data_IF_778889453923
#
_entry.id   IF_778889453923
#
_cell.length_a   1.000
_cell.length_b   1.000
_cell.length_c   1.000
_cell.angle_alpha   90.00
_cell.angle_beta   90.00
_cell.angle_gamma   90.00
#
_symmetry.space_group_name_H-M   'P 1'
#
loop_
_entity.id
_entity.type
_entity.pdbx_description
1 polymer ?
#
# COMPACT_ATOMS: atom_id res chain seq x y z
N UNK A 1 -15.70 1.35 -16.43
CA UNK A 1 -15.32 3.04 -17.06
C UNK A 1 -14.39 3.56 -15.82
N UNK A 2 -13.08 3.77 -16.67
CA UNK A 2 -11.62 3.33 -15.90
C UNK A 2 -11.21 4.86 -15.37
N UNK A 3 -11.12 4.46 -13.73
CA UNK A 3 -10.68 5.75 -13.18
C UNK A 3 -8.95 5.96 -13.21
N UNK A 4 -8.05 5.21 -14.36
CA UNK A 4 -6.82 5.42 -14.22
C UNK A 4 -6.89 6.41 -15.63
N UNK A 5 -7.34 7.00 -16.13
CA UNK A 5 -7.03 8.01 -17.58
C UNK A 5 -7.27 9.40 -16.86
N UNK A 6 -7.45 9.33 -15.98
CA UNK A 6 -7.48 11.00 -15.17
C UNK A 6 -6.08 11.47 -14.34
N UNK A 7 -5.19 11.89 -14.75
CA UNK A 7 -4.24 12.13 -14.58
C UNK A 7 -4.06 12.54 -12.72
N UNK A 8 -2.61 12.74 -12.20
CA UNK A 8 -2.43 12.89 -11.25
C UNK A 8 -3.37 13.75 -10.40
N UNK A 9 -3.82 14.66 -10.76
CA UNK A 9 -4.64 15.98 -10.38
C UNK A 9 -5.85 15.73 -9.78
N UNK A 10 -6.54 14.23 -10.16
CA UNK A 10 -7.46 13.79 -9.28
C UNK A 10 -7.26 12.74 -8.16
N UNK A 11 -6.01 12.32 -8.24
CA UNK A 11 -5.05 11.49 -6.82
C UNK A 11 -5.25 12.32 -5.94
N UNK A 12 -4.56 13.55 -5.57
CA UNK A 12 -4.42 14.80 -5.28
C UNK A 12 -5.53 15.23 -4.48
N UNK A 13 -6.60 14.71 -5.01
CA UNK A 13 -8.30 15.22 -4.19
C UNK A 13 -8.96 14.00 -4.04
N UNK A 14 -8.67 13.21 -3.81
CA UNK A 14 -9.11 11.78 -3.58
C UNK A 14 -8.61 11.56 -1.99
N UNK A 15 -9.42 11.50 -0.87
CA UNK A 15 -9.39 11.77 0.68
C UNK A 15 -8.81 10.34 0.65
N UNK A 16 -7.02 10.32 0.74
CA UNK A 16 -6.15 9.60 0.16
C UNK A 16 -6.31 9.06 2.00
N UNK A 17 -6.44 9.83 3.09
CA UNK A 17 -6.80 9.35 4.39
C UNK A 17 -7.80 8.74 4.56
N UNK A 18 -8.97 8.56 4.01
CA UNK A 18 -9.90 7.73 4.38
C UNK A 18 -10.23 6.48 3.43
N UNK A 19 -9.50 6.17 1.90
CA UNK A 19 -9.22 5.42 1.39
C UNK A 19 -8.40 4.42 1.60
N UNK A 20 -7.06 4.39 2.35
CA UNK A 20 -6.00 4.14 2.20
C UNK A 20 -6.57 2.94 3.46
N UNK A 21 -7.71 3.27 4.61
CA UNK A 21 -7.37 1.93 5.85
C UNK A 21 -8.42 1.24 5.22
N UNK A 22 -9.62 1.57 3.82
CA UNK A 22 -10.37 0.51 3.35
C UNK A 22 -9.24 -0.02 2.05
N UNK A 23 -8.63 0.44 1.66
CA UNK A 23 -7.55 -0.49 0.84
C UNK A 23 -6.86 -1.80 1.82
N UNK A 24 -6.57 -1.11 3.20
CA UNK A 24 -5.82 -2.12 3.98
C UNK A 24 -6.66 -2.62 4.51
N UNK A 25 -8.08 -2.94 4.66
CA UNK A 25 -9.27 -3.81 5.21
C UNK A 25 -8.72 -5.11 4.11
N UNK A 26 -9.26 -4.57 2.54
CA UNK A 26 -8.78 -5.39 1.49
C UNK A 26 -7.64 -6.22 1.27
N UNK A 27 -6.51 -5.42 1.76
CA UNK A 27 -5.21 -6.47 1.95
C UNK A 27 -4.96 -7.17 3.06
N UNK A 28 -5.79 -6.88 4.25
CA UNK A 28 -6.54 -7.80 5.07
C UNK A 28 -7.62 -8.89 5.19
N UNK A 29 -8.41 -8.79 3.68
CA UNK A 29 -8.82 -9.66 3.31
C UNK A 29 -8.55 -11.52 2.64
N UNK A 30 -8.65 -12.59 2.89
CA UNK A 30 -8.07 -14.14 2.05
C UNK A 30 -8.56 -14.12 0.88
N UNK A 31 -8.44 -13.18 -0.16
CA UNK A 31 -9.31 -12.99 -1.56
C UNK A 31 -7.70 -12.32 -2.08
N UNK A 32 -7.34 -13.29 -3.21
CA UNK A 32 -6.16 -12.65 -4.21
C UNK A 32 -6.30 -11.52 -4.88
N UNK A 33 -7.73 -11.31 -5.86
CA UNK A 33 -7.90 -10.36 -6.12
C UNK A 33 -7.85 -8.36 -5.40
N UNK A 34 -8.50 -9.14 -4.14
CA UNK A 34 -8.56 -7.93 -3.44
C UNK A 34 -7.01 -7.16 -2.70
N UNK A 35 -6.35 -8.22 -2.54
CA UNK A 35 -4.56 -8.44 -1.66
C UNK A 35 -4.19 -7.23 -2.95
N UNK A 36 -4.45 -7.60 -4.53
CA UNK A 36 -3.56 -7.56 -5.39
C UNK A 36 -3.95 -6.05 -5.37
N UNK A 37 -5.19 -5.34 -5.65
CA UNK A 37 -5.61 -4.19 -5.90
C UNK A 37 -5.48 -3.53 -4.93
N UNK A 38 -5.23 -4.17 -3.23
CA UNK A 38 -4.77 -3.24 -2.33
C UNK A 38 -3.28 -2.87 -2.40
N UNK A 39 -2.12 -3.96 -2.68
CA UNK A 39 -0.73 -3.59 -3.08
C UNK A 39 -0.56 -2.60 -4.12
N UNK A 40 -1.54 -3.19 -5.22
CA UNK A 40 -1.25 -1.77 -6.60
C UNK A 40 -1.54 -0.77 -6.27
N UNK A 41 -2.62 -0.50 -4.94
CA UNK A 41 -2.89 1.29 -4.81
C UNK A 41 -1.95 1.36 -3.79
N UNK A 42 -1.02 1.04 -2.98
CA UNK A 42 0.02 1.46 -1.66
C UNK A 42 1.19 1.47 -2.90
N UNK A 43 1.45 0.76 -3.87
CA UNK A 43 2.96 0.79 -4.40
C UNK A 43 2.35 2.32 -5.55
N UNK A 44 1.17 2.55 -6.36
CA UNK A 44 1.10 3.29 -7.35
C UNK A 44 0.52 4.86 -6.28
N UNK A 45 0.59 4.66 -4.72
CA UNK A 45 0.38 5.82 -3.85
C UNK A 45 1.66 6.09 -3.58
N UNK A 46 2.72 5.88 -3.22
CA UNK A 46 4.31 6.08 -3.14
C UNK A 46 4.68 6.15 -4.55
N UNK A 47 4.39 5.55 -5.65
CA UNK A 47 5.17 6.02 -7.09
C UNK A 47 4.52 7.29 -8.06
N UNK A 48 3.31 7.46 -7.35
CA UNK A 48 3.10 8.71 -8.40
C UNK A 48 2.90 9.93 -7.52
N UNK A 49 2.42 9.62 -5.93
CA UNK A 49 2.20 10.62 -4.78
C UNK A 49 3.44 11.11 -4.43
N UNK A 50 3.77 11.87 -4.24
CA UNK A 50 5.23 12.61 -3.70
C UNK A 50 4.65 12.87 -2.47
N UNK A 51 3.70 12.89 -1.76
CA UNK A 51 2.95 12.86 -0.28
C UNK A 51 2.71 11.36 -0.31
N UNK A 52 2.40 10.44 -0.68
CA UNK A 52 2.17 8.79 -0.37
C UNK A 52 3.37 8.66 0.51
N UNK A 53 4.24 8.74 1.08
CA UNK A 53 5.10 8.38 2.01
C UNK A 53 4.23 9.49 3.44
N UNK A 54 4.06 10.54 2.99
CA UNK A 54 3.44 11.10 4.19
C UNK A 54 2.10 10.61 4.79
N UNK A 55 1.28 10.26 3.58
CA UNK A 55 -0.19 9.74 3.64
C UNK A 55 0.06 8.32 4.80
N UNK A 56 1.45 7.71 4.09
CA UNK A 56 1.60 6.32 4.90
C UNK A 56 1.72 6.22 6.01
N UNK A 57 2.91 7.17 6.23
CA UNK A 57 3.27 7.63 8.03
C UNK A 57 2.16 7.93 8.30
N UNK A 58 1.30 8.75 7.96
CA UNK A 58 -0.02 9.48 8.96
C UNK A 58 -0.91 8.24 9.19
N UNK A 59 -1.26 6.81 8.63
CA UNK A 59 -1.53 5.73 9.09
C UNK A 59 -1.04 4.61 9.51
N UNK A 60 -1.08 4.59 10.75
CA UNK A 60 -0.18 3.44 11.51
C UNK A 60 -0.61 2.22 11.24
N UNK A 61 -1.84 1.46 11.24
CA UNK A 61 -2.02 0.30 10.04
C UNK A 61 -1.72 0.13 8.53
N UNK A 62 -1.24 0.55 8.00
CA UNK A 62 -0.34 0.28 6.90
C UNK A 62 0.50 -0.36 7.43
N UNK A 63 1.85 -0.73 8.05
CA UNK A 63 2.52 -1.20 8.34
C UNK A 63 2.18 -2.54 8.86
N UNK A 64 0.90 -2.62 9.73
CA UNK A 64 0.11 -3.84 9.68
C UNK A 64 -0.63 -4.71 9.20
N UNK A 65 -1.25 -3.91 8.13
CA UNK A 65 -2.34 -4.43 7.35
C UNK A 65 -1.20 -5.29 5.96
N UNK A 66 0.04 -4.58 6.05
CA UNK A 66 0.72 -5.34 4.59
C UNK A 66 1.71 -6.50 5.71
N UNK A 67 2.14 -6.72 6.85
CA UNK A 67 1.86 -7.79 7.96
C UNK A 67 1.58 -8.91 7.90
N UNK A 68 -0.02 -8.27 7.76
CA UNK A 68 -1.18 -9.32 7.77
C UNK A 68 -1.46 -10.07 6.47
N UNK A 69 -1.06 -9.72 5.79
CA UNK A 69 -0.96 -10.53 4.23
C UNK A 69 -0.52 -11.54 4.31
N UNK A 70 -1.38 -13.02 3.95
CA UNK A 70 -1.32 -13.98 4.00
C UNK A 70 -0.28 -14.38 3.20
N UNK A 71 0.52 -15.37 2.49
CA UNK A 71 1.48 -15.87 1.83
C UNK A 71 0.58 -17.21 0.75
N UNK A 72 -1.12 -17.25 1.18
CA UNK A 72 -1.83 -18.17 0.72
C UNK A 72 -3.26 -16.83 0.58
N UNK A 73 -3.66 -16.67 -0.30
CA UNK A 73 -3.62 -17.68 -1.71
C UNK A 73 -2.81 -17.54 -3.03
N UNK A 74 -1.75 -16.46 -2.93
CA UNK A 74 -0.76 -16.15 -3.58
C UNK A 74 0.52 -15.70 -3.34
N UNK A 75 1.34 -16.48 -3.43
CA UNK A 75 2.78 -16.24 -2.72
C UNK A 75 3.60 -15.09 -3.24
N UNK A 76 3.07 -14.79 -4.60
CA UNK A 76 4.23 -13.56 -5.53
C UNK A 76 3.30 -12.37 -4.53
N UNK A 77 2.26 -12.17 -4.64
CA UNK A 77 1.50 -11.22 -4.18
C UNK A 77 2.16 -10.90 -2.62
N UNK A 78 2.40 -12.09 -1.56
CA UNK A 78 3.18 -11.83 -0.58
C UNK A 78 4.28 -11.27 -0.66
N UNK A 79 4.67 -12.29 -1.57
CA UNK A 79 6.30 -11.61 -1.60
C UNK A 79 6.50 -10.18 -2.06
N UNK A 80 5.95 -10.00 -2.90
CA UNK A 80 5.36 -8.30 -3.41
C UNK A 80 5.12 -7.35 -1.94
N UNK A 81 4.31 -7.79 -1.27
CA UNK A 81 3.55 -7.16 -0.08
C UNK A 81 5.04 -6.78 1.08
N UNK A 82 5.68 -8.26 1.23
CA UNK A 82 6.57 -7.90 1.73
C UNK A 82 8.04 -6.92 1.64
N UNK A 83 8.27 -6.78 -0.23
CA UNK A 83 9.38 -5.64 -1.08
C UNK A 83 8.84 -4.76 -0.62
N UNK A 84 7.17 -4.58 -0.47
CA UNK A 84 6.88 -2.88 -0.29
C UNK A 84 7.07 -2.62 1.09
N UNK A 85 7.10 -3.26 1.59
CA UNK A 85 7.20 -3.54 3.81
C UNK A 85 8.60 -2.30 3.68
N UNK A 86 9.62 -3.65 3.31
CA UNK A 86 11.56 -3.61 3.39
C UNK A 86 11.45 -2.33 2.66
N UNK A 87 11.50 -1.83 1.37
CA UNK A 87 11.37 -0.69 0.46
C UNK A 87 11.00 0.90 0.84
N UNK A 88 9.95 0.70 1.67
CA UNK A 88 9.47 2.15 2.24
C UNK A 88 9.16 1.94 3.73
N UNK A 89 9.35 0.58 4.40
CA UNK A 89 9.27 1.01 5.90
C UNK A 89 10.63 0.02 6.81
N UNK A 90 10.91 -1.03 5.68
CA UNK A 90 12.11 -1.55 6.32
C UNK A 90 13.16 -0.77 6.42
N UNK A 91 13.72 0.29 5.71
CA UNK A 91 14.94 0.71 5.63
C UNK A 91 14.78 2.15 6.43
N UNK A 92 15.05 2.06 7.86
CA UNK A 92 15.85 3.32 8.22
C UNK A 92 17.03 2.29 8.97
N UNK A 93 17.84 2.66 7.92
CA UNK A 93 19.06 1.99 8.27
C UNK A 93 19.66 3.22 8.92
N UNK A 94 19.56 3.77 10.23
CA UNK A 94 19.84 3.95 10.89
C UNK A 94 20.58 3.31 12.48
N UNK A 95 22.20 3.03 12.20
CA UNK A 95 22.91 2.37 13.84
C UNK A 95 22.79 0.87 13.83
N UNK A 96 23.72 0.46 12.69
CA UNK A 96 24.99 -0.19 13.68
C UNK A 96 26.11 0.03 13.43
N UNK A 97 26.43 1.02 14.07
CA UNK A 97 27.54 1.33 14.67
C UNK A 97 28.90 0.32 14.27
#
# INVERSE_FOLDING_TARGET
MNIANHGPEHLDKLSHKQLLPAFLDLVKSQDADMIRLGLGYIELLLTQSPRGKEIIDNVPDCMEALAAVAPAPDPELFAFANKLVDQYFGESPEMQE
#
